data_IF_242069107238
#
_entry.id   IF_242069107238
#
_cell.length_a   1.000
_cell.length_b   1.000
_cell.length_c   1.000
_cell.angle_alpha   90.00
_cell.angle_beta   90.00
_cell.angle_gamma   90.00
#
_symmetry.space_group_name_H-M   'P 1'
#
loop_
_entity.id
_entity.type
_entity.pdbx_description
1 polymer ?
#
# COMPACT_ATOMS: atom_id res chain seq x y z
N UNK A 1 26.97 4.14 2.27
CA UNK A 1 26.24 4.39 1.58
C UNK A 1 26.53 4.77 0.52
N UNK A 2 26.76 5.66 0.28
CA UNK A 2 26.80 5.45 -0.74
C UNK A 2 27.41 5.67 -1.28
N UNK A 3 27.67 5.51 -2.25
CA UNK A 3 28.59 5.50 -3.03
C UNK A 3 28.51 4.99 -3.96
N UNK A 4 28.43 4.69 -3.54
CA UNK A 4 28.34 4.97 -4.75
C UNK A 4 28.04 4.59 -5.67
N UNK A 5 28.16 5.09 -5.98
CA UNK A 5 27.77 5.11 -6.54
C UNK A 5 28.23 5.41 -7.82
N UNK A 6 28.47 5.47 -7.86
CA UNK A 6 28.80 6.38 -9.01
C UNK A 6 28.69 5.91 -10.08
N UNK A 7 29.03 5.17 -10.42
CA UNK A 7 29.70 4.74 -12.13
C UNK A 7 27.87 4.67 -12.39
N UNK A 8 27.67 5.89 -12.88
CA UNK A 8 26.64 6.32 -13.73
C UNK A 8 26.52 5.66 -14.94
N UNK A 9 25.91 4.52 -15.12
CA UNK A 9 25.76 4.33 -16.35
C UNK A 9 24.31 4.27 -17.01
N UNK A 10 23.31 4.08 -17.71
CA UNK A 10 22.18 4.26 -17.90
C UNK A 10 21.40 3.37 -17.70
N UNK A 11 22.20 1.84 -16.84
CA UNK A 11 21.50 1.25 -16.26
C UNK A 11 21.39 1.83 -14.71
N UNK A 12 21.83 2.37 -14.01
CA UNK A 12 21.86 3.20 -12.90
C UNK A 12 20.44 4.34 -12.90
N UNK A 13 20.31 4.87 -14.10
CA UNK A 13 19.11 5.66 -14.08
C UNK A 13 17.93 4.87 -14.37
N UNK A 14 17.84 4.12 -14.98
CA UNK A 14 16.86 3.18 -15.12
C UNK A 14 16.53 2.93 -13.40
N UNK A 15 17.31 2.00 -13.08
CA UNK A 15 17.78 1.59 -11.68
C UNK A 15 17.03 3.02 -10.41
N UNK A 16 17.48 3.79 -10.95
CA UNK A 16 17.39 4.66 -9.96
C UNK A 16 15.41 5.52 -10.13
N UNK A 17 15.09 5.20 -11.21
CA UNK A 17 13.77 5.55 -11.76
C UNK A 17 12.91 5.17 -10.71
N UNK A 18 13.16 3.65 -11.39
CA UNK A 18 12.31 2.36 -10.51
C UNK A 18 12.40 2.61 -9.13
N UNK A 19 13.38 2.48 -8.73
CA UNK A 19 13.45 2.66 -7.14
C UNK A 19 13.05 4.14 -7.01
N UNK A 20 12.77 4.94 -7.24
CA UNK A 20 11.83 5.90 -6.99
C UNK A 20 10.47 5.98 -6.67
N UNK A 21 10.37 5.12 -7.87
CA UNK A 21 8.77 4.81 -7.95
C UNK A 21 8.28 3.62 -6.91
N UNK A 22 9.19 2.72 -6.31
CA UNK A 22 9.23 2.10 -5.23
C UNK A 22 9.03 2.78 -3.95
N UNK A 23 9.81 3.44 -3.92
CA UNK A 23 9.92 4.48 -2.65
C UNK A 23 8.90 5.07 -2.54
N UNK A 24 8.06 5.73 -3.27
CA UNK A 24 6.79 6.54 -3.51
C UNK A 24 5.42 6.34 -2.94
N UNK A 25 5.72 4.37 -3.88
CA UNK A 25 4.35 3.86 -3.23
C UNK A 25 4.10 3.28 -1.92
N UNK A 26 5.53 3.23 -1.49
CA UNK A 26 5.52 2.74 0.05
C UNK A 26 5.62 4.05 0.36
N UNK A 27 5.72 4.68 0.53
CA UNK A 27 5.50 6.56 1.63
C UNK A 27 4.14 7.08 1.31
N UNK A 28 3.50 6.53 -0.22
CA UNK A 28 2.42 6.55 0.25
C UNK A 28 1.92 6.32 0.82
N UNK A 29 1.53 4.95 1.05
CA UNK A 29 1.05 3.96 1.70
C UNK A 29 1.07 4.20 3.65
N UNK A 30 2.47 4.75 3.54
CA UNK A 30 2.56 4.57 5.09
C UNK A 30 1.71 6.07 5.33
N UNK A 31 2.02 6.95 4.50
CA UNK A 31 1.01 8.27 4.97
C UNK A 31 -0.61 7.66 5.35
N UNK A 32 -1.25 6.71 4.50
CA UNK A 32 -2.54 6.26 4.58
C UNK A 32 -2.77 5.60 5.49
N UNK A 33 -1.19 4.83 6.05
CA UNK A 33 -1.31 4.32 7.55
C UNK A 33 -1.92 4.99 8.68
N UNK A 34 -1.13 6.04 8.35
CA UNK A 34 -1.01 7.11 9.86
C UNK A 34 -2.06 7.59 10.21
N UNK A 35 -3.34 7.26 8.73
CA UNK A 35 -4.23 8.08 8.77
C UNK A 35 -5.76 6.35 9.02
N UNK A 36 -5.27 5.80 8.72
CA UNK A 36 -5.96 4.73 8.73
C UNK A 36 -6.12 4.00 9.96
N UNK A 37 -5.25 3.50 11.07
CA UNK A 37 -4.95 3.23 12.10
C UNK A 37 -5.66 3.79 13.04
N UNK A 38 -5.20 5.38 13.33
CA UNK A 38 -6.47 6.07 13.95
C UNK A 38 -7.68 6.37 13.77
N UNK A 39 -8.31 5.95 12.79
CA UNK A 39 -9.45 6.08 12.23
C UNK A 39 -10.14 4.55 12.40
N UNK A 40 -9.40 3.60 12.37
CA UNK A 40 -9.90 2.08 12.79
C UNK A 40 -10.37 1.76 14.11
N UNK A 41 -9.14 2.58 14.87
CA UNK A 41 -9.20 2.74 16.82
C UNK A 41 -11.10 2.72 16.78
N UNK A 42 -11.18 3.96 15.96
CA UNK A 42 -12.60 4.60 16.24
C UNK A 42 -13.89 3.63 16.37
N UNK A 43 -13.54 2.55 15.86
CA UNK A 43 -15.06 1.11 15.73
C UNK A 43 -15.22 1.14 16.70
N UNK A 44 -16.50 0.84 16.98
CA UNK A 44 -16.91 0.10 18.21
C UNK A 44 -16.10 -0.68 18.65
N UNK A 45 -15.99 -1.31 20.00
CA UNK A 45 -15.18 -2.10 20.50
C UNK A 45 -15.89 -3.50 20.21
N UNK A 46 -16.36 -3.85 19.73
CA UNK A 46 -17.39 -5.07 19.42
C UNK A 46 -16.91 -5.73 18.33
N UNK A 47 -15.87 -4.94 17.48
CA UNK A 47 -15.50 -5.42 16.08
C UNK A 47 -14.17 -5.06 16.33
N UNK A 48 -13.82 -4.63 17.67
CA UNK A 48 -11.95 -4.69 17.17
C UNK A 48 -11.13 -6.24 17.07
N UNK A 49 -11.60 -7.08 17.36
CA UNK A 49 -10.86 -8.59 17.20
C UNK A 49 -11.66 -8.81 16.14
N UNK A 50 -12.63 -8.70 15.28
CA UNK A 50 -13.26 -8.88 13.84
C UNK A 50 -12.88 -8.16 12.37
N UNK A 51 -13.57 -7.04 12.80
CA UNK A 51 -13.40 -5.81 11.49
C UNK A 51 -11.95 -5.40 11.22
N UNK A 52 -11.99 -4.39 12.76
CA UNK A 52 -11.06 -3.61 12.78
C UNK A 52 -9.53 -3.93 12.94
N UNK A 53 -9.34 -5.29 13.69
CA UNK A 53 -7.82 -5.89 13.56
C UNK A 53 -7.94 -6.49 12.09
N UNK A 54 -8.72 -6.93 11.46
CA UNK A 54 -8.34 -7.24 10.39
C UNK A 54 -8.34 -6.06 9.17
N UNK A 55 -8.47 -5.57 9.45
CA UNK A 55 -8.49 -4.54 8.40
C UNK A 55 -7.23 -3.58 8.56
N UNK A 56 -6.55 -3.55 9.89
CA UNK A 56 -5.29 -3.01 10.53
C UNK A 56 -4.35 -4.29 9.80
N UNK A 57 -4.24 -5.32 10.26
CA UNK A 57 -3.46 -6.45 9.95
C UNK A 57 -3.13 -6.39 8.25
N UNK A 58 -4.22 -6.49 7.46
CA UNK A 58 -3.94 -6.47 6.13
C UNK A 58 -3.41 -5.38 5.61
N UNK A 59 -3.62 -4.05 6.25
CA UNK A 59 -3.07 -2.78 5.66
C UNK A 59 -1.73 -2.93 5.89
N UNK A 60 -1.51 -3.48 6.96
CA UNK A 60 0.19 -3.27 7.46
C UNK A 60 0.90 -4.75 6.52
N UNK A 61 0.40 -5.74 6.12
CA UNK A 61 0.86 -6.65 5.12
C UNK A 61 1.35 -5.85 3.82
N UNK A 62 0.11 -4.80 3.63
CA UNK A 62 0.51 -4.23 2.26
C UNK A 62 1.82 -3.41 2.08
N UNK A 63 2.49 -2.82 3.74
CA UNK A 63 3.73 -2.31 3.42
C UNK A 63 4.36 -3.16 3.81
N UNK A 64 4.40 -4.68 4.17
CA UNK A 64 5.29 -5.32 4.56
C UNK A 64 5.80 -6.34 3.54
N UNK A 65 4.43 -6.24 2.30
CA UNK A 65 5.13 -6.62 0.46
C UNK A 65 5.47 -5.78 -0.11
N UNK A 66 4.97 -4.46 0.33
CA UNK A 66 5.93 -3.70 -0.43
C UNK A 66 7.44 -3.26 0.29
N UNK A 67 7.74 -3.74 0.92
CA UNK A 67 9.41 -3.59 1.50
C UNK A 67 9.89 -4.63 1.05
N UNK A 68 9.64 -5.77 0.99
CA UNK A 68 10.09 -7.26 0.43
C UNK A 68 10.18 -6.59 -1.11
N UNK A 69 9.05 -6.27 -2.12
CA UNK A 69 9.30 -6.27 -3.02
C UNK A 69 10.32 -5.52 -3.71
N UNK A 70 10.66 -4.06 -3.20
CA UNK A 70 11.42 -3.21 -3.05
C UNK A 70 13.61 -3.91 -2.96
N UNK A 71 13.30 -5.16 -2.14
CA UNK A 71 14.43 -5.76 -2.06
C UNK A 71 14.22 -7.36 -2.90
N UNK A 72 13.52 -6.81 -3.89
CA UNK A 72 13.68 -8.26 -4.76
C UNK A 72 13.80 -7.85 -6.38
N UNK A 73 14.82 -9.00 -6.62
CA UNK A 73 14.94 -8.66 -7.90
C UNK A 73 13.43 -8.89 -9.31
N UNK A 74 12.87 -9.44 -8.95
CA UNK A 74 11.93 -10.14 -10.00
C UNK A 74 10.77 -9.88 -9.04
N UNK A 75 10.10 -8.55 -8.75
CA UNK A 75 9.17 -7.98 -7.67
C UNK A 75 7.67 -8.40 -8.24
N UNK A 76 7.40 -8.49 -9.55
CA UNK A 76 5.99 -9.04 -9.80
C UNK A 76 5.22 -9.38 -9.14
N UNK A 77 6.00 -10.92 -8.37
CA UNK A 77 5.13 -11.60 -7.71
C UNK A 77 4.21 -10.94 -6.83
N UNK A 78 5.33 -10.24 -5.89
CA UNK A 78 4.82 -9.45 -4.91
C UNK A 78 3.86 -8.24 -5.17
N UNK A 79 4.25 -7.83 -6.47
CA UNK A 79 3.23 -6.14 -6.51
C UNK A 79 2.10 -6.83 -7.08
N UNK A 80 1.78 -8.13 -7.62
CA UNK A 80 -0.09 -8.31 -7.64
C UNK A 80 -0.19 -8.96 -6.93
N UNK A 81 0.74 -9.46 -5.49
CA UNK A 81 0.54 -10.16 -4.49
C UNK A 81 -0.08 -8.73 -3.53
N UNK A 82 0.53 -7.95 -3.73
CA UNK A 82 0.24 -6.38 -3.15
C UNK A 82 -0.98 -5.74 -3.66
N UNK A 83 -1.03 -5.83 -4.75
CA UNK A 83 -2.70 -5.48 -5.24
C UNK A 83 -3.67 -6.39 -5.34
N UNK A 84 -3.74 -7.83 -4.69
CA UNK A 84 -4.79 -8.09 -4.10
C UNK A 84 -5.10 -7.88 -2.58
N UNK A 85 -3.97 -7.32 -2.33
CA UNK A 85 -4.09 -6.85 -0.64
C UNK A 85 -5.14 -5.84 -0.81
N UNK A 86 -4.58 -4.60 -1.58
CA UNK A 86 -5.38 -3.44 -1.85
C UNK A 86 -6.94 -4.03 -2.17
N UNK A 87 -6.99 -4.85 -3.03
CA UNK A 87 -8.65 -5.32 -3.33
C UNK A 87 -9.37 -5.41 -1.77
N UNK A 88 -8.84 -6.61 -1.30
CA UNK A 88 -9.25 -7.06 -0.18
C UNK A 88 -9.55 -6.31 0.74
N UNK A 89 -8.58 -5.11 0.96
CA UNK A 89 -9.08 -4.17 2.07
C UNK A 89 -10.21 -3.47 1.39
N UNK A 90 -10.37 -3.14 0.16
CA UNK A 90 -11.40 -2.36 -0.37
C UNK A 90 -12.90 -2.91 -0.32
N UNK A 91 -12.73 -4.09 0.21
CA UNK A 91 -14.59 -5.22 0.42
C UNK A 91 -14.53 -4.98 2.13
N UNK A 92 -13.50 -5.11 2.68
CA UNK A 92 -13.68 -4.42 4.18
C UNK A 92 -13.95 -3.62 4.91
N UNK A 93 -13.49 -2.49 4.01
CA UNK A 93 -13.63 -0.92 4.08
C UNK A 93 -14.85 -1.09 3.61
N UNK A 94 -16.11 -1.80 2.65
CA UNK A 94 -17.02 -1.06 1.67
C UNK A 94 -18.00 -1.74 2.93
N UNK A 95 -17.56 -2.97 3.52
CA UNK A 95 -18.43 -3.37 4.94
C UNK A 95 -18.51 -2.30 5.75
N UNK A 96 -17.27 -1.96 6.88
CA UNK A 96 -17.30 -0.50 7.29
C UNK A 96 -18.30 -0.11 7.04
N UNK A 97 -17.85 0.83 6.19
CA UNK A 97 -18.99 1.60 5.33
C UNK A 97 -20.52 1.08 5.66
N UNK A 98 -20.51 0.14 5.39
CA UNK A 98 -22.28 -0.13 5.00
C UNK A 98 -22.90 -0.86 6.42
N UNK A 99 -22.23 -0.76 7.56
CA UNK A 99 -22.27 -1.29 8.86
C UNK A 99 -22.04 0.43 9.50
N UNK A 100 -22.08 1.32 9.11
CA UNK A 100 -21.88 2.63 9.40
C UNK A 100 -21.04 2.75 10.25
N UNK A 101 -19.81 2.18 10.20
CA UNK A 101 -18.67 2.51 11.59
C UNK A 101 -17.67 3.69 10.46
N UNK A 102 -17.59 3.44 9.36
CA UNK A 102 -16.84 4.49 8.43
C UNK A 102 -17.91 5.45 7.85
N UNK A 103 -17.73 6.23 8.36
CA UNK A 103 -18.63 7.74 7.70
C UNK A 103 -18.32 7.70 6.37
N UNK A 104 -19.36 8.54 5.30
CA UNK A 104 -18.90 8.41 4.15
C UNK A 104 -17.94 9.28 3.59
N UNK A 105 -17.28 10.66 4.16
CA UNK A 105 -16.25 11.04 3.76
C UNK A 105 -14.59 10.55 3.69
N UNK A 106 -14.99 9.59 4.64
CA UNK A 106 -14.10 8.91 5.57
C UNK A 106 -13.71 7.73 4.42
N UNK A 107 -14.84 6.93 4.10
CA UNK A 107 -14.83 5.77 3.24
C UNK A 107 -13.96 6.46 1.87
N UNK A 108 -14.83 8.02 1.40
CA UNK A 108 -14.23 8.08 -0.29
C UNK A 108 -12.86 8.40 -0.11
N UNK A 109 -12.42 9.35 1.35
CA UNK A 109 -10.80 9.22 1.46
C UNK A 109 -9.67 7.98 0.96
N UNK A 110 -10.33 6.96 1.81
CA UNK A 110 -9.91 5.65 1.97
C UNK A 110 -9.85 5.09 0.18
N UNK A 111 -11.50 5.19 -0.47
CA UNK A 111 -10.99 4.69 -1.55
C UNK A 111 -10.32 5.37 -2.74
N UNK A 112 -9.98 6.47 -2.65
CA UNK A 112 -9.16 7.24 -3.37
C UNK A 112 -7.83 7.05 -2.84
N UNK A 113 -7.02 6.85 -1.55
CA UNK A 113 -5.95 6.89 -1.98
C UNK A 113 -5.46 5.36 -2.18
N UNK A 114 -6.45 4.60 -1.68
CA UNK A 114 -5.84 3.26 -2.15
C UNK A 114 -6.02 3.02 -3.83
N UNK A 115 -6.83 3.70 -4.20
CA UNK A 115 -6.75 3.55 -5.98
C UNK A 115 -5.57 4.41 -6.29
N UNK A 116 -5.02 5.16 -5.80
CA UNK A 116 -3.92 5.72 -5.75
C UNK A 116 -2.64 5.17 -5.75
N UNK A 117 -2.72 4.68 -4.90
CA UNK A 117 -1.74 3.80 -4.59
C UNK A 117 -1.76 2.37 -5.87
N UNK A 118 -2.68 1.61 -6.03
CA UNK A 118 -3.33 0.71 -7.18
C UNK A 118 -2.44 1.22 -8.58
N UNK A 119 -2.59 2.34 -8.76
CA UNK A 119 -1.89 2.89 -9.94
C UNK A 119 -0.49 2.79 -9.71
N UNK A 120 -0.26 3.16 -8.53
CA UNK A 120 1.43 3.44 -8.22
C UNK A 120 2.26 1.83 -9.09
N UNK A 121 1.19 1.14 -8.11
CA UNK A 121 1.67 -0.63 -7.88
C UNK A 121 1.59 -0.98 -9.55
N UNK A 122 0.32 -0.49 -10.47
CA UNK A 122 0.65 -0.73 -11.77
C UNK A 122 1.60 -0.56 -12.81
N UNK A 123 1.95 0.61 -12.21
CA UNK A 123 2.79 1.29 -13.44
C UNK A 123 4.27 0.70 -12.79
N UNK A 124 4.33 0.25 -11.43
CA UNK A 124 5.91 -0.47 -11.11
C UNK A 124 5.62 -1.89 -11.46
N UNK A 125 4.98 -2.24 -11.75
CA UNK A 125 4.58 -4.06 -12.31
C UNK A 125 5.35 -3.70 -13.77
N UNK A 126 4.85 -2.65 -14.54
CA UNK A 126 4.90 -2.86 -16.08
C UNK A 126 6.63 -2.42 -16.19
N UNK A 127 6.80 -1.91 -15.50
CA UNK A 127 8.49 -1.57 -15.63
C UNK A 127 9.74 -2.40 -15.06
N UNK A 128 8.82 -3.70 -14.31
CA UNK A 128 9.31 -4.90 -13.52
C UNK A 128 9.48 -5.93 -14.36
N UNK A 129 8.69 -6.09 -15.60
CA UNK A 129 8.42 -7.41 -16.49
C UNK A 129 9.45 -7.13 -17.74
#
# INVERSE_FOLDING_TARGET
MERMCCAFSMENEKQNTSHARELRALAAWMEFLEWLLPTTEKFPKKVRLTLSNRIDSLALDVAMTLTEAQYTKTPGRLIREANLQLTKLRILLRLAHKLAFLPHKQYEHASRKIDEVGRMLGAWEKVSQ
#
